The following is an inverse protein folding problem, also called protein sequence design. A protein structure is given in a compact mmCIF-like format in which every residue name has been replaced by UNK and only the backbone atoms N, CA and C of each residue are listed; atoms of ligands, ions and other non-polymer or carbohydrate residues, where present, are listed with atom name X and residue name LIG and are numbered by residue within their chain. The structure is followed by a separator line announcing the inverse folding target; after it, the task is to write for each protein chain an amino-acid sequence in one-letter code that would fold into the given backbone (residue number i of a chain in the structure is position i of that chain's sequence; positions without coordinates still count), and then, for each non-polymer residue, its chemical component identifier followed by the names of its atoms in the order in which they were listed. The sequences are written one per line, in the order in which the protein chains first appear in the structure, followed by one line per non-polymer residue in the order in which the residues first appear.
data_IF_360122908801
#
_entry.id   IF_360122908801
#
_cell.length_a   1.000
_cell.length_b   1.000
_cell.length_c   1.000
_cell.angle_alpha   90.00
_cell.angle_beta   90.00
_cell.angle_gamma   90.00
#
_symmetry.space_group_name_H-M   'P 1'
#
loop_
_entity.id
_entity.type
_entity.pdbx_description
1 polymer ?
#
# COMPACT_ATOMS: atom_id res chain seq x y z
N UNK A 1 1.84 -2.42 -25.19
CA UNK A 1 2.01 -1.69 -24.15
C UNK A 1 2.61 -2.42 -22.53
N UNK A 2 3.35 -3.43 -22.38
CA UNK A 2 4.29 -4.00 -21.31
C UNK A 2 5.26 -2.47 -21.27
N UNK A 3 5.63 -2.12 -22.06
CA UNK A 3 6.51 -0.67 -22.56
C UNK A 3 6.21 0.18 -21.21
N UNK A 4 4.66 0.57 -21.04
CA UNK A 4 4.22 1.50 -20.12
C UNK A 4 4.43 1.03 -19.03
N UNK A 5 4.14 -0.09 -18.56
CA UNK A 5 4.70 -0.33 -16.85
C UNK A 5 6.23 -0.37 -16.42
N UNK A 6 7.02 -0.61 -17.60
CA UNK A 6 8.22 -0.48 -17.78
C UNK A 6 8.66 0.52 -17.75
N UNK A 7 8.48 1.62 -18.50
CA UNK A 7 8.59 3.36 -18.57
C UNK A 7 7.97 3.83 -17.19
N UNK A 8 6.92 3.30 -16.78
CA UNK A 8 5.98 3.52 -15.02
C UNK A 8 7.34 3.25 -14.27
N UNK A 9 7.51 1.77 -14.12
CA UNK A 9 8.35 1.39 -13.11
C UNK A 9 10.04 2.31 -13.54
N UNK A 10 10.31 2.11 -14.45
CA UNK A 10 11.59 3.28 -14.77
C UNK A 10 11.29 4.78 -14.68
N UNK A 11 9.95 5.23 -15.49
CA UNK A 11 9.95 6.97 -14.87
C UNK A 11 9.85 7.11 -13.19
N UNK A 12 8.85 6.75 -13.01
CA UNK A 12 8.82 6.44 -10.89
C UNK A 12 10.27 6.02 -10.81
N UNK A 13 10.74 5.00 -10.74
CA UNK A 13 12.32 4.95 -10.92
C UNK A 13 13.57 6.31 -11.36
N UNK A 14 13.20 6.82 -12.54
CA UNK A 14 13.91 8.10 -12.87
C UNK A 14 13.36 9.23 -12.56
N UNK A 15 12.44 9.54 -12.07
CA UNK A 15 12.04 10.44 -10.74
C UNK A 15 12.55 10.48 -10.24
N UNK A 16 12.62 9.42 -9.23
CA UNK A 16 12.79 9.45 -7.33
C UNK A 16 14.43 8.99 -7.94
N UNK A 17 15.15 8.47 -9.15
CA UNK A 17 16.22 8.20 -9.28
C UNK A 17 16.65 10.27 -9.50
N UNK A 18 16.33 10.46 -10.76
CA UNK A 18 16.59 12.33 -10.94
C UNK A 18 16.55 12.76 -9.59
N UNK A 19 15.57 12.80 -8.57
CA UNK A 19 15.91 13.32 -7.33
C UNK A 19 16.97 12.66 -6.42
N UNK A 20 17.19 11.35 -6.48
CA UNK A 20 17.79 10.57 -5.94
C UNK A 20 19.41 10.54 -6.39
N UNK A 21 19.44 10.69 -7.70
CA UNK A 21 20.78 10.79 -8.48
C UNK A 21 21.38 12.04 -9.19
N UNK A 22 20.41 13.34 -8.97
CA UNK A 22 21.12 14.23 -8.36
C UNK A 22 21.74 14.69 -6.93
N UNK A 23 21.27 13.75 -6.30
CA UNK A 23 21.92 13.50 -4.99
C UNK A 23 22.75 12.67 -4.68
N UNK A 24 22.71 11.63 -5.40
CA UNK A 24 23.78 9.87 -5.61
C UNK A 24 24.87 10.25 -6.64
N UNK A 25 25.00 11.09 -7.53
CA UNK A 25 25.99 11.09 -8.03
C UNK A 25 27.21 11.97 -7.36
N UNK A 26 26.50 12.89 -6.50
CA UNK A 26 27.56 13.46 -5.62
C UNK A 26 27.74 12.68 -4.15
N UNK A 27 27.67 11.59 -3.86
CA UNK A 27 27.63 10.36 -3.26
C UNK A 27 26.43 10.73 -1.85
N UNK A 28 25.43 9.24 -2.35
CA UNK A 28 25.17 8.51 -1.07
C UNK A 28 24.82 7.02 -1.62
N UNK A 29 25.90 6.08 -1.73
CA UNK A 29 25.54 4.61 -1.86
C UNK A 29 24.34 4.00 -0.22
N UNK A 30 24.59 5.35 0.60
CA UNK A 30 23.83 4.97 1.71
C UNK A 30 22.43 5.38 1.97
N UNK A 31 21.70 6.31 0.91
CA UNK A 31 20.44 6.63 0.53
C UNK A 31 19.80 5.28 0.14
N UNK A 32 20.50 4.98 -1.12
CA UNK A 32 20.37 3.46 -1.51
C UNK A 32 20.29 2.25 -0.79
N UNK A 33 21.36 2.15 -0.02
CA UNK A 33 21.19 1.23 1.25
C UNK A 33 20.12 1.55 2.40
N UNK A 34 19.83 2.85 2.59
CA UNK A 34 18.56 3.55 3.01
C UNK A 34 17.17 2.56 2.41
N UNK A 35 16.72 2.68 1.01
CA UNK A 35 15.60 2.55 0.77
C UNK A 35 15.81 0.73 0.96
N UNK A 36 16.89 0.03 0.37
CA UNK A 36 16.99 -1.52 0.63
C UNK A 36 16.58 -2.06 1.92
N UNK A 37 16.86 -1.44 2.99
CA UNK A 37 16.72 -1.12 4.41
C UNK A 37 15.62 -1.21 4.70
N UNK A 38 14.26 -0.82 3.83
CA UNK A 38 12.72 -0.52 4.40
C UNK A 38 12.22 -2.06 4.27
N UNK A 39 12.76 -2.63 3.12
CA UNK A 39 12.39 -3.78 2.31
C UNK A 39 12.85 -4.83 3.22
N UNK A 40 13.89 -4.90 4.17
CA UNK A 40 15.11 -5.60 4.57
C UNK A 40 14.43 -5.89 6.29
N UNK A 41 13.71 -6.83 6.25
CA UNK A 41 13.32 -7.31 8.04
C UNK A 41 14.25 -7.27 8.76
N UNK A 42 14.44 -6.59 9.41
CA UNK A 42 15.36 -5.79 10.74
C UNK A 42 15.28 -6.79 12.10
N UNK A 43 14.37 -7.47 12.36
CA UNK A 43 14.00 -8.68 13.49
C UNK A 43 15.29 -9.81 13.27
N UNK A 44 15.44 -10.50 11.89
CA UNK A 44 15.49 -11.10 11.62
C UNK A 44 16.42 -11.25 9.97
N UNK A 45 17.62 -10.20 10.00
CA UNK A 45 18.08 -9.69 8.50
C UNK A 45 18.80 -10.99 7.51
N UNK A 46 19.26 -12.03 8.21
CA UNK A 46 19.91 -12.92 7.73
C UNK A 46 19.40 -14.48 7.66
N UNK A 47 19.00 -14.88 6.14
CA UNK A 47 18.46 -16.10 6.13
C UNK A 47 20.05 -17.13 6.34
N UNK A 48 20.39 -17.75 7.11
CA UNK A 48 21.50 -18.06 7.06
C UNK A 48 21.13 -19.76 6.96
N UNK A 49 20.22 -20.35 7.89
CA UNK A 49 19.68 -21.60 7.05
C UNK A 49 19.42 -21.92 6.18
N UNK A 50 20.35 -22.30 5.05
CA UNK A 50 19.78 -23.00 3.43
C UNK A 50 18.39 -23.88 3.64
N UNK A 51 18.07 -24.38 4.13
CA UNK A 51 16.60 -24.86 4.67
C UNK A 51 15.81 -23.83 5.27
N UNK A 52 15.60 -23.13 6.16
CA UNK A 52 14.52 -21.96 6.32
C UNK A 52 14.51 -21.36 4.70
N UNK A 53 15.55 -21.34 4.36
CA UNK A 53 15.47 -20.05 2.81
C UNK A 53 14.63 -20.41 2.38
N UNK A 54 15.08 -22.07 1.83
CA UNK A 54 14.54 -22.99 0.86
C UNK A 54 12.74 -22.77 0.95
N UNK A 55 12.53 -23.07 2.68
CA UNK A 55 11.34 -23.07 2.53
C UNK A 55 10.32 -22.13 2.56
N UNK A 56 10.83 -20.58 3.13
CA UNK A 56 10.34 -19.80 3.10
C UNK A 56 9.71 -18.94 1.18
N UNK A 57 11.15 -19.00 0.62
CA UNK A 57 11.02 -19.20 -0.99
C UNK A 57 9.89 -19.93 -1.51
N UNK A 58 9.40 -21.25 -0.82
CA UNK A 58 8.79 -21.96 -1.95
C UNK A 58 7.34 -21.66 -1.25
N UNK A 59 7.19 -21.27 0.26
CA UNK A 59 5.99 -20.68 0.82
C UNK A 59 5.35 -19.51 0.19
N UNK A 60 6.77 -18.79 0.19
CA UNK A 60 6.22 -16.86 -0.61
C UNK A 60 6.08 -16.59 -2.04
N UNK A 61 6.85 -17.79 -2.60
CA UNK A 61 6.42 -17.93 -3.93
C UNK A 61 5.37 -18.82 -4.18
N UNK A 62 4.92 -19.80 -3.68
CA UNK A 62 3.68 -20.46 -3.59
C UNK A 62 2.25 -19.49 -3.38
N UNK A 63 2.74 -18.54 -1.98
CA UNK A 63 1.76 -17.47 -2.05
C UNK A 63 0.97 -16.65 -3.09
N UNK A 64 2.53 -15.70 -3.56
CA UNK A 64 2.16 -15.11 -4.97
C UNK A 64 1.81 -15.43 -6.28
N UNK A 65 2.25 -16.85 -6.59
CA UNK A 65 1.38 -17.41 -7.46
C UNK A 65 -0.09 -18.30 -7.77
N UNK A 66 -0.28 -18.50 -6.23
CA UNK A 66 -1.70 -18.31 -5.86
C UNK A 66 -2.51 -17.18 -6.17
N UNK A 67 -1.95 -15.92 -5.54
CA UNK A 67 -2.79 -14.68 -5.91
C UNK A 67 -2.74 -14.39 -7.50
N UNK A 68 -1.93 -14.13 -8.35
CA UNK A 68 -1.57 -14.49 -9.52
C UNK A 68 -2.80 -15.13 -10.62
N UNK A 69 -2.55 -16.32 -9.62
CA UNK A 69 -4.13 -17.40 -10.65
C UNK A 69 -5.40 -16.88 -10.39
N UNK A 70 -5.59 -16.44 -8.95
CA UNK A 70 -6.83 -15.91 -8.39
C UNK A 70 -7.11 -14.78 -8.63
N UNK A 71 -5.79 -13.58 -9.64
CA UNK A 71 -6.21 -12.35 -10.26
C UNK A 71 -6.22 -13.21 -11.42
N UNK A 72 -5.95 -13.51 -12.26
CA UNK A 72 -6.47 -14.31 -13.54
C UNK A 72 -7.73 -14.39 -13.70
N UNK A 73 -8.23 -15.50 -12.68
CA UNK A 73 -9.60 -15.93 -12.75
C UNK A 73 -10.89 -14.76 -12.41
N UNK A 74 -10.55 -13.51 -11.23
CA UNK A 74 -11.17 -12.41 -11.22
C UNK A 74 -11.11 -11.71 -11.77
N UNK A 75 -10.55 -11.24 -13.15
CA UNK A 75 -10.13 -10.48 -13.75
C UNK A 75 -10.65 -10.90 -15.40
N UNK A 76 -10.91 -12.29 -15.35
CA UNK A 76 -12.09 -13.15 -16.38
C UNK A 76 -13.17 -13.22 -16.13
N UNK A 77 -13.57 -13.12 -14.11
CA UNK A 77 -14.92 -12.99 -14.28
C UNK A 77 -15.60 -11.64 -14.69
N UNK A 78 -14.74 -10.65 -14.48
CA UNK A 78 -15.54 -9.93 -14.07
C UNK A 78 -14.99 -8.54 -15.04
N UNK A 79 -15.20 -8.98 -16.32
CA UNK A 79 -14.78 -8.17 -17.91
C UNK A 79 -15.24 -7.03 -17.77
N UNK A 80 -16.24 -6.38 -17.55
CA UNK A 80 -16.90 -5.06 -17.24
C UNK A 80 -16.00 -4.45 -16.78
N UNK A 81 -14.89 -4.79 -15.48
CA UNK A 81 -13.95 -3.89 -14.63
C UNK A 81 -12.76 -3.12 -15.65
N UNK A 82 -12.89 -4.41 -16.98
CA UNK A 82 -11.38 -4.35 -18.17
C UNK A 82 -11.57 -3.70 -19.48
N UNK A 83 -12.58 -2.59 -19.69
CA UNK A 83 -12.92 -1.81 -20.63
C UNK A 83 -13.49 -0.77 -20.57
N UNK A 84 -14.22 -0.13 -21.74
CA UNK A 84 -15.02 1.31 -21.93
C UNK A 84 -16.51 0.72 -21.50
N UNK A 85 -17.08 -0.15 -20.88
CA UNK A 85 -18.24 -0.27 -20.45
C UNK A 85 -17.93 -0.10 -18.71
N UNK A 86 -16.70 -0.47 -17.90
CA UNK A 86 -16.39 0.33 -16.64
C UNK A 86 -16.49 2.07 -16.67
N UNK A 87 -15.84 2.20 -17.89
CA UNK A 87 -16.28 4.27 -17.67
C UNK A 87 -17.25 4.67 -18.07
N UNK A 88 -18.24 3.53 -18.49
CA UNK A 88 -19.83 4.51 -19.15
C UNK A 88 -20.65 3.96 -17.85
N UNK A 89 -20.54 3.08 -16.73
CA UNK A 89 -21.16 2.59 -15.59
C UNK A 89 -20.92 3.71 -14.90
N UNK A 90 -19.08 4.18 -14.48
CA UNK A 90 -18.77 4.82 -13.77
C UNK A 90 -19.12 6.31 -13.79
N UNK A 91 -19.74 6.74 -14.80
CA UNK A 91 -20.04 8.19 -15.41
C UNK A 91 -21.55 7.82 -15.04
N UNK A 92 -22.38 6.65 -15.35
CA UNK A 92 -24.27 6.72 -15.50
C UNK A 92 -24.07 6.53 -13.74
N UNK A 93 -23.28 6.07 -12.71
CA UNK A 93 -23.74 6.13 -11.25
C UNK A 93 -23.44 6.92 -10.41
N UNK A 94 -23.72 7.01 -9.47
CA UNK A 94 -23.61 8.46 -8.39
C UNK A 94 -22.94 7.56 -7.12
N UNK A 95 -22.12 8.71 -6.95
CA UNK A 95 -21.31 8.04 -5.94
C UNK A 95 -21.76 7.37 -4.63
N UNK A 96 -23.01 7.47 -4.23
CA UNK A 96 -23.32 6.64 -3.13
C UNK A 96 -24.11 5.01 -3.58
N UNK A 97 -24.12 4.98 -5.06
CA UNK A 97 -24.77 3.06 -5.56
C UNK A 97 -24.36 2.65 -5.14
N UNK A 98 -24.79 1.39 -4.67
CA UNK A 98 -24.36 0.00 -4.09
C UNK A 98 -24.07 -0.88 -5.14
N UNK A 99 -23.87 -0.02 -6.25
CA UNK A 99 -22.91 -0.84 -7.09
C UNK A 99 -21.72 -0.47 -7.48
N UNK A 100 -21.77 0.38 -7.50
CA UNK A 100 -20.28 1.48 -7.34
C UNK A 100 -19.50 0.87 -6.32
N UNK A 101 -20.02 0.81 -4.86
CA UNK A 101 -19.36 0.62 -3.28
C UNK A 101 -18.74 -1.37 -4.16
N UNK A 102 -20.01 -2.05 -4.52
CA UNK A 102 -19.22 -3.16 -5.07
C UNK A 102 -18.40 -3.43 -6.13
N UNK A 103 -18.09 -2.38 -7.15
CA UNK A 103 -17.15 -2.56 -7.98
C UNK A 103 -16.01 -2.24 -7.07
N UNK A 104 -15.91 -1.09 -6.28
CA UNK A 104 -14.88 -0.38 -5.61
C UNK A 104 -14.30 -1.82 -4.82
N UNK A 105 -14.65 -2.92 -4.06
CA UNK A 105 -14.70 -3.49 -3.27
C UNK A 105 -13.74 -4.42 -4.21
N UNK A 106 -14.26 -5.08 -5.03
CA UNK A 106 -13.83 -5.93 -6.54
C UNK A 106 -12.43 -5.31 -6.47
N UNK A 107 -12.39 -4.08 -7.54
CA UNK A 107 -11.42 -3.68 -8.11
C UNK A 107 -9.96 -3.55 -6.12
N UNK A 108 -10.68 -2.85 -5.41
CA UNK A 108 -9.65 -3.54 -4.45
C UNK A 108 -9.15 -4.44 -4.44
N UNK A 109 -9.94 -5.53 -4.22
CA UNK A 109 -9.25 -6.88 -4.20
C UNK A 109 -8.30 -7.49 -5.61
N UNK A 110 -8.53 -7.05 -6.72
CA UNK A 110 -8.23 -7.40 -7.64
C UNK A 110 -6.70 -6.71 -7.65
N UNK A 111 -6.54 -5.55 -7.16
CA UNK A 111 -5.28 -4.52 -6.82
C UNK A 111 -4.65 -5.75 -6.02
N UNK A 112 -4.83 -5.81 -4.52
CA UNK A 112 -4.27 -7.17 -3.46
C UNK A 112 -3.96 -8.29 -4.31
N UNK A 113 -4.55 -8.75 -4.96
CA UNK A 113 -4.15 -10.31 -5.67
C UNK A 113 -3.26 -9.95 -6.66
N UNK A 114 -3.09 -9.33 -7.84
CA UNK A 114 -2.23 -8.45 -8.40
C UNK A 114 -0.84 -8.04 -7.76
N UNK A 115 -1.06 -6.99 -7.22
CA UNK A 115 0.45 -6.41 -6.55
C UNK A 115 0.59 -7.23 -5.69
N UNK A 116 0.16 -7.58 -4.33
CA UNK A 116 0.74 -8.67 -3.72
C UNK A 116 1.30 -10.48 -4.04
N UNK A 117 0.67 -9.91 -5.21
CA UNK A 117 1.08 -11.72 -6.25
C UNK A 117 2.39 -11.39 -6.55
N UNK A 118 2.94 -9.88 -7.55
CA UNK A 118 4.12 -9.70 -8.05
C UNK A 118 5.02 -9.80 -6.71
N UNK A 119 4.46 -9.05 -5.96
CA UNK A 119 5.60 -8.39 -4.32
C UNK A 119 5.96 -9.58 -3.99
N UNK A 120 5.12 -10.70 -3.99
CA UNK A 120 5.33 -11.87 -3.15
C UNK A 120 6.61 -12.61 -4.03
N UNK A 121 6.18 -12.76 -5.36
CA UNK A 121 7.31 -13.25 -5.83
C UNK A 121 8.65 -13.03 -6.24
N UNK A 122 8.40 -10.76 -6.20
CA UNK A 122 9.69 -10.59 -6.36
C UNK A 122 10.37 -10.65 -5.47
N UNK A 123 9.87 -10.81 -4.04
CA UNK A 123 10.82 -10.40 -2.93
C UNK A 123 11.36 -11.66 -2.26
N UNK A 124 10.86 -13.41 -2.66
CA UNK A 124 11.46 -14.69 -2.45
C UNK A 124 12.43 -14.48 -3.10
N UNK A 125 12.20 -13.82 -4.67
CA UNK A 125 13.44 -14.27 -5.54
C UNK A 125 14.24 -13.42 -4.92
N UNK A 126 14.78 -11.94 -4.41
CA UNK A 126 15.27 -10.93 -3.69
C UNK A 126 15.72 -12.06 -2.57
N UNK A 127 15.21 -12.34 -1.43
CA UNK A 127 15.69 -12.77 -0.33
C UNK A 127 16.41 -14.32 -0.85
N UNK A 128 16.19 -15.03 -1.75
CA UNK A 128 16.87 -16.10 -2.66
C UNK A 128 18.14 -15.78 -2.57
N UNK A 129 18.35 -14.86 -3.60
CA UNK A 129 19.70 -14.46 -3.75
C UNK A 129 21.03 -13.67 -3.00
N UNK A 130 19.93 -12.66 -2.28
CA UNK A 130 20.53 -12.00 -1.66
C UNK A 130 20.75 -12.41 -0.22
N UNK A 131 20.30 -13.28 0.03
CA UNK A 131 20.18 -14.24 1.24
C UNK A 131 19.97 -12.93 2.50
N UNK A 132 19.02 -11.96 2.06
CA UNK A 132 18.31 -11.19 3.21
C UNK A 132 17.17 -11.57 3.51
N UNK A 133 16.24 -11.66 4.51
CA UNK A 133 14.78 -11.46 4.79
C UNK A 133 13.76 -10.34 4.57
N UNK A 134 13.14 -10.29 3.23
CA UNK A 134 12.49 -9.44 3.24
C UNK A 134 10.95 -9.45 3.87
N UNK A 135 10.41 -8.42 4.09
CA UNK A 135 8.97 -7.55 4.67
C UNK A 135 7.57 -8.05 3.79
N UNK A 136 6.85 -8.49 4.00
CA UNK A 136 6.01 -8.41 3.16
C UNK A 136 5.29 -7.38 2.84
N UNK A 137 4.76 -6.97 1.32
CA UNK A 137 4.61 -5.65 0.71
C UNK A 137 2.83 -5.76 2.05
N UNK A 138 2.03 -6.63 1.37
CA UNK A 138 0.65 -6.52 2.59
C UNK A 138 0.69 -7.62 3.48
N UNK A 139 -0.08 -7.75 4.81
CA UNK A 139 0.20 -7.87 5.95
C UNK A 139 -1.06 -8.52 6.21
N UNK A 140 -2.07 -8.78 5.82
CA UNK A 140 -3.47 -9.11 6.24
C UNK A 140 -4.39 -7.97 6.15
N UNK A 141 -4.34 -6.73 5.24
CA UNK A 141 -4.96 -5.60 5.36
C UNK A 141 -6.42 -5.39 5.71
N UNK A 142 -6.87 -7.01 5.06
CA UNK A 142 -8.44 -6.63 5.31
C UNK A 142 -8.76 -7.42 6.61
N UNK A 143 -8.28 -7.90 7.55
CA UNK A 143 -8.19 -8.13 8.96
C UNK A 143 -8.09 -7.42 9.85
N UNK A 144 -7.68 -5.34 9.04
CA UNK A 144 -7.31 -4.57 10.00
C UNK A 144 -8.55 -4.43 10.88
N UNK A 145 -8.87 -4.15 12.40
CA UNK A 145 -9.85 -3.58 12.76
C UNK A 145 -9.40 -1.83 13.33
N UNK A 146 -8.32 -1.56 12.57
CA UNK A 146 -7.87 -0.36 12.69
C UNK A 146 -7.00 0.39 11.62
N UNK A 147 -7.88 1.81 11.30
CA UNK A 147 -6.75 2.27 9.85
C UNK A 147 -5.35 3.15 10.12
N UNK A 148 -5.17 2.86 11.56
CA UNK A 148 -3.61 3.28 11.62
C UNK A 148 -3.07 1.78 11.32
N UNK A 149 -3.78 0.86 11.88
CA UNK A 149 -3.10 -0.42 11.64
C UNK A 149 -3.53 -0.64 10.45
N UNK A 150 -4.26 -0.89 9.54
CA UNK A 150 -4.40 -0.72 8.04
C UNK A 150 -3.56 -0.03 7.35
N UNK A 151 -2.79 1.30 7.36
CA UNK A 151 -2.38 2.01 6.65
C UNK A 151 -0.81 2.03 7.02
N UNK A 152 -0.19 1.99 8.27
CA UNK A 152 1.03 1.92 8.71
C UNK A 152 1.76 0.81 8.58
N UNK A 153 1.57 -0.45 8.75
CA UNK A 153 1.85 -1.84 8.51
C UNK A 153 1.30 -2.90 7.57
N UNK A 154 -0.01 -2.73 7.34
CA UNK A 154 -1.06 -4.00 6.63
C UNK A 154 -0.97 -3.39 5.11
N UNK A 155 -0.90 -2.38 4.97
CA UNK A 155 -1.00 -2.12 3.03
C UNK A 155 0.11 -1.22 2.77
N UNK A 156 1.24 -1.85 1.85
CA UNK A 156 2.23 -1.78 1.25
C UNK A 156 3.18 -1.30 2.25
N UNK A 157 3.63 -1.60 3.28
CA UNK A 157 4.22 -1.43 4.55
C UNK A 157 6.02 -1.14 4.28
N UNK A 158 6.34 -1.80 2.77
CA UNK A 158 7.76 -1.52 2.81
C UNK A 158 7.64 0.18 2.30
N UNK A 159 6.76 0.88 1.36
CA UNK A 159 6.56 1.71 1.14
C UNK A 159 6.70 2.96 2.18
N UNK A 160 5.09 2.46 2.95
CA UNK A 160 4.95 3.45 4.16
C UNK A 160 6.41 3.69 5.27
N UNK A 161 7.05 2.74 4.96
CA UNK A 161 8.14 3.33 6.27
C UNK A 161 9.41 4.02 5.63
N UNK A 162 9.72 3.89 3.64
CA UNK A 162 10.18 4.89 3.25
C UNK A 162 9.83 6.07 3.42
N UNK A 163 8.30 6.24 2.90
CA UNK A 163 7.88 7.92 3.12
C UNK A 163 8.11 8.39 4.63
N UNK A 164 7.54 7.44 5.75
CA UNK A 164 7.87 7.46 6.88
C UNK A 164 9.39 8.22 7.37
N UNK A 165 10.16 7.23 6.54
CA UNK A 165 11.67 7.96 6.97
C UNK A 165 11.96 8.94 6.30
N UNK A 166 11.85 9.47 4.98
CA UNK A 166 11.81 10.37 4.03
C UNK A 166 11.36 11.67 5.10
N UNK A 167 10.40 11.80 5.27
CA UNK A 167 9.10 12.64 5.93
C UNK A 167 10.10 12.86 7.57
N UNK A 168 10.23 12.44 8.04
CA UNK A 168 10.43 12.13 9.54
C UNK A 168 11.67 12.43 9.79
N UNK A 169 12.55 11.88 9.01
CA UNK A 169 14.20 11.70 9.07
C UNK A 169 14.70 10.78 10.05
N UNK A 170 14.04 9.94 10.19
CA UNK A 170 14.35 8.87 11.35
C UNK A 170 14.93 7.75 10.99
N UNK A 171 16.14 7.34 11.08
CA UNK A 171 17.03 6.36 10.81
C UNK A 171 16.55 4.92 11.81
N UNK A 172 15.66 4.64 12.96
CA UNK A 172 15.58 3.48 13.60
C UNK A 172 13.85 3.27 12.97
N UNK A 173 13.49 2.26 12.86
CA UNK A 173 11.97 1.66 12.42
C UNK A 173 11.42 1.51 13.64
N UNK A 174 10.64 3.06 13.42
CA UNK A 174 9.18 2.76 14.54
C UNK A 174 8.45 1.75 15.03
N UNK A 175 8.81 0.57 14.21
CA UNK A 175 7.79 -0.29 14.82
C UNK A 175 8.73 -1.00 15.60
N UNK A 176 9.95 -1.28 16.23
CA UNK A 176 10.12 -2.03 17.19
C UNK A 176 10.40 -0.92 18.19
N UNK A 177 10.70 0.15 18.07
CA UNK A 177 10.00 1.22 19.10
C UNK A 177 8.56 1.14 19.61
N UNK A 178 7.79 0.52 18.74
CA UNK A 178 6.21 0.56 19.27
C UNK A 178 6.03 -1.08 19.67
N UNK A 179 6.51 -2.04 19.37
CA UNK A 179 6.74 -3.57 19.73
C UNK A 179 7.43 -3.28 21.12
N UNK A 180 8.01 -2.47 21.26
CA UNK A 180 9.02 -2.48 22.70
C UNK A 180 7.89 -1.11 23.65
N UNK A 181 7.46 -0.14 23.08
CA UNK A 181 6.81 0.76 23.64
C UNK A 181 5.27 -0.20 23.73
N UNK A 182 5.03 -1.06 23.31
CA UNK A 182 3.50 -1.38 23.57
C UNK A 182 3.68 -2.40 25.30
N UNK A 183 4.80 -2.86 24.91
CA UNK A 183 5.66 -3.10 26.14
C UNK A 183 6.23 -2.98 27.40
N UNK A 184 6.65 -1.31 27.10
CA UNK A 184 7.27 -1.08 28.29
C UNK A 184 6.25 0.56 28.63
N UNK A 185 5.21 0.94 27.86
CA UNK A 185 4.47 1.51 28.15
C UNK A 185 3.37 0.87 29.36
N UNK A 186 3.57 -0.33 29.34
CA UNK A 186 2.68 -0.95 29.99
C UNK A 186 3.61 -0.69 31.67
N UNK A 187 4.95 -0.73 31.75
CA UNK A 187 5.80 -1.05 32.92
C UNK A 187 6.83 0.57 33.04
N UNK A 188 6.19 1.70 32.15
CA UNK A 188 7.35 2.97 32.19
C UNK A 188 6.51 4.11 32.09
N UNK A 189 5.96 4.83 32.87
CA UNK A 189 4.97 5.74 32.83
C UNK A 189 5.79 7.22 32.98
N UNK A 190 6.70 7.68 32.20
CA UNK A 190 7.89 8.56 32.65
C UNK A 190 8.76 8.98 31.31
N UNK A 191 8.29 8.44 29.60
CA UNK A 191 8.52 9.09 28.90
C UNK A 191 7.99 10.59 28.06
N UNK A 192 8.72 11.99 28.19
CA UNK A 192 7.72 12.36 27.56
C UNK A 192 6.79 12.50 26.30
N UNK A 193 5.57 12.67 26.43
CA UNK A 193 5.03 12.27 24.80
C UNK A 193 5.25 12.78 23.93
N UNK A 194 5.97 12.23 22.56
CA UNK A 194 5.93 13.63 21.15
C UNK A 194 4.47 14.14 21.38
N UNK A 195 4.85 15.37 21.29
CA UNK A 195 3.58 16.32 20.85
C UNK A 195 2.78 15.45 19.46
N UNK A 196 1.55 15.58 20.07
CA UNK A 196 0.71 14.77 19.36
C UNK A 196 0.59 15.61 18.12
N UNK A 197 0.47 16.54 18.02
CA UNK A 197 0.81 17.77 16.89
C UNK A 197 1.66 17.26 16.02
N UNK A 198 3.30 16.96 16.16
CA UNK A 198 4.00 16.87 15.51
C UNK A 198 3.72 15.10 14.76
N UNK A 199 3.44 14.23 15.38
CA UNK A 199 2.89 12.99 14.87
C UNK A 199 1.74 13.16 14.06
N UNK A 200 0.71 13.90 14.19
CA UNK A 200 -0.33 14.27 13.46
C UNK A 200 -0.11 15.14 11.93
N UNK A 201 1.20 15.95 12.58
CA UNK A 201 1.73 16.50 11.18
C UNK A 201 2.62 15.47 9.91
N UNK A 202 3.15 14.71 10.54
CA UNK A 202 4.07 13.62 9.94
C UNK A 202 2.93 13.02 8.93
N UNK A 203 1.87 12.37 9.71
CA UNK A 203 0.61 11.44 8.82
C UNK A 203 0.18 12.40 8.26
N UNK A 204 0.02 13.76 8.40
CA UNK A 204 -0.37 14.45 7.09
C UNK A 204 0.31 14.90 6.15
N UNK A 205 1.74 14.87 6.30
CA UNK A 205 2.84 14.81 5.37
C UNK A 205 2.45 13.92 4.42
N UNK A 206 2.72 12.58 5.43
CA UNK A 206 2.38 11.01 4.31
C UNK A 206 1.41 11.01 3.35
N UNK A 207 0.10 11.20 4.02
CA UNK A 207 -1.14 11.09 2.84
C UNK A 207 -0.98 12.07 2.15
N UNK A 208 -0.40 13.31 2.27
CA UNK A 208 -0.53 14.13 0.88
C UNK A 208 0.16 13.94 0.54
N UNK A 209 1.93 13.75 0.51
CA UNK A 209 2.69 13.42 -0.21
C UNK A 209 2.39 11.82 -1.03
N UNK A 210 2.03 10.99 -0.67
CA UNK A 210 0.87 9.54 -1.37
C UNK A 210 -0.25 9.98 -2.20
N UNK A 211 -0.84 11.23 -1.83
CA UNK A 211 -1.79 11.77 -2.76
C UNK A 211 -1.26 12.37 -3.98
N UNK A 212 -0.33 13.66 -4.05
CA UNK A 212 0.18 13.81 -5.03
C UNK A 212 1.62 13.03 -5.79
N UNK A 213 1.62 12.00 -5.02
CA UNK A 213 2.17 10.78 -6.47
C UNK A 213 1.20 9.75 -6.69
N UNK A 214 0.17 9.78 -6.36
CA UNK A 214 -1.18 9.14 -6.68
C UNK A 214 -1.62 9.63 -8.08
N UNK A 215 -1.76 10.97 -7.77
CA UNK A 215 -2.06 11.84 -9.13
C UNK A 215 -0.94 12.14 -9.88
N UNK A 216 0.41 12.17 -9.96
CA UNK A 216 1.27 12.05 -10.54
C UNK A 216 1.24 10.93 -11.35
N UNK A 217 1.10 9.46 -10.81
CA UNK A 217 0.63 8.73 -11.38
C UNK A 217 -0.27 8.29 -12.46
N UNK A 218 -1.51 9.09 -11.71
CA UNK A 218 -2.42 9.15 -13.14
C UNK A 218 -2.10 9.98 -14.29
N UNK A 219 -1.73 11.06 -14.11
CA UNK A 219 -1.18 11.99 -15.41
C UNK A 219 -0.04 11.05 -16.41
N UNK A 220 0.74 10.64 -15.98
CA UNK A 220 2.09 9.74 -16.37
C UNK A 220 1.07 8.76 -17.23
N UNK A 221 0.11 7.85 -16.82
CA UNK A 221 -0.89 7.02 -17.09
C UNK A 221 -1.55 6.81 -18.23
N UNK A 222 -2.31 8.40 -17.56
CA UNK A 222 -3.79 8.48 -18.39
C UNK A 222 -3.75 9.89 -19.20
N UNK A 223 -2.72 11.23 -18.52
CA UNK A 223 -2.60 12.40 -18.91
C UNK A 223 -3.92 13.35 -18.38
N UNK A 224 -4.57 12.23 -16.95
CA UNK A 224 -5.55 13.01 -16.37
C UNK A 224 -5.36 13.39 -15.17
N UNK A 225 -5.86 14.72 -14.22
CA UNK A 225 -5.05 15.71 -13.38
C UNK A 225 -6.49 15.82 -12.80
N UNK A 226 -7.73 14.36 -11.75
CA UNK A 226 -8.50 14.74 -11.17
C UNK A 226 -9.15 15.22 -9.95
N UNK A 227 -7.06 15.48 -9.16
CA UNK A 227 -7.18 15.88 -7.50
C UNK A 227 -7.93 14.85 -6.90
N UNK A 228 -8.83 13.14 -7.11
CA UNK A 228 -9.83 12.27 -6.53
C UNK A 228 -9.03 11.37 -5.70
N UNK A 229 -7.77 10.49 -6.61
CA UNK A 229 -6.68 10.17 -5.23
C UNK A 229 -6.40 10.99 -4.08
N UNK A 230 -5.68 12.51 -4.53
CA UNK A 230 -5.43 13.29 -3.38
C UNK A 230 -6.53 13.16 -2.48
N UNK A 231 -7.38 13.78 -2.58
CA UNK A 231 -8.89 13.83 -1.66
C UNK A 231 -9.01 12.56 -1.30
N UNK A 232 -9.17 11.49 -1.84
CA UNK A 232 -9.05 9.87 -1.40
C UNK A 232 -7.90 10.08 0.19
N UNK A 233 -6.58 10.09 0.01
CA UNK A 233 -5.09 10.14 1.26
C UNK A 233 -5.92 11.50 2.31
N UNK A 234 -6.31 12.48 1.52
CA UNK A 234 -6.85 12.94 2.67
C UNK A 234 -8.15 12.88 3.00
N UNK A 235 -8.89 12.53 2.75
CA UNK A 235 -9.85 11.87 3.72
C UNK A 235 -9.84 10.59 4.24
N UNK A 236 -8.28 9.39 4.05
CA UNK A 236 -8.25 8.80 4.92
C UNK A 236 -6.99 9.57 5.94
N UNK A 237 -6.43 9.86 5.74
CA UNK A 237 -5.95 11.01 6.94
C UNK A 237 -6.69 11.63 8.27
N UNK A 238 -7.90 11.95 7.49
CA UNK A 238 -8.84 12.57 8.24
C UNK A 238 -9.65 11.57 9.11
N UNK A 239 -9.74 10.24 8.73
CA UNK A 239 -10.28 9.07 9.50
C UNK A 239 -9.17 8.71 10.47
N UNK A 240 -7.91 8.65 9.80
CA UNK A 240 -6.99 8.17 11.09
C UNK A 240 -7.00 9.43 12.13
N UNK A 241 -6.95 10.37 11.87
CA UNK A 241 -7.02 11.39 12.75
C UNK A 241 -8.12 11.44 13.85
N UNK A 242 -9.40 11.11 13.46
CA UNK A 242 -10.62 10.88 14.07
C UNK A 242 -10.49 9.48 15.13
N UNK A 243 -9.75 8.37 14.46
CA UNK A 243 -9.72 7.17 15.12
C UNK A 243 -8.55 7.54 15.63
N UNK A 244 -7.36 8.15 15.61
CA UNK A 244 -6.70 8.27 17.04
C UNK A 244 -7.34 9.11 17.83
N UNK A 245 -7.95 10.16 17.83
CA UNK A 245 -8.57 10.64 19.31
C UNK A 245 -9.74 10.16 19.63
N UNK A 246 -10.91 9.22 18.97
CA UNK A 246 -11.12 8.24 19.50
C UNK A 246 -10.94 7.24 20.04
N UNK A 247 -9.83 6.54 19.91
CA UNK A 247 -9.01 5.39 20.64
C UNK A 247 -8.82 5.89 22.07
N UNK A 248 -8.84 7.39 22.63
CA UNK A 248 -8.32 7.67 23.89
C UNK A 248 -10.03 7.54 24.38
N UNK A 249 -11.18 7.17 24.42
CA UNK A 249 -12.08 7.07 25.02
C UNK A 249 -12.39 5.45 25.77
N UNK A 250 -13.29 5.81 26.80
CA UNK A 250 -13.66 4.18 27.38
C UNK A 250 -14.84 3.87 26.17
N UNK A 251 -15.24 4.13 25.40
CA UNK A 251 -16.42 3.72 24.53
C UNK A 251 -15.55 2.87 23.13
N UNK A 252 -14.58 3.67 22.64
CA UNK A 252 -13.53 2.88 21.44
C UNK A 252 -13.28 1.64 22.21
N UNK A 253 -12.68 1.44 23.28
CA UNK A 253 -11.99 0.44 24.06
C UNK A 253 -13.27 -0.84 24.19
N UNK A 254 -14.61 -0.51 24.55
CA UNK A 254 -15.10 -1.26 24.79
C UNK A 254 -16.26 -2.07 23.49
N UNK A 255 -15.83 -1.49 22.34
CA UNK A 255 -16.19 -1.89 21.05
C UNK A 255 -15.84 -3.20 20.62
N UNK A 256 -16.24 -4.21 20.46
CA UNK A 256 -16.20 -5.57 19.86
C UNK A 256 -15.38 -5.24 18.67
N UNK A 257 -13.94 -5.84 18.24
CA UNK A 257 -13.39 -6.29 17.01
C UNK A 257 -14.07 -6.35 15.61
N UNK A 258 -15.07 -7.17 15.89
CA UNK A 258 -16.01 -7.43 14.36
C UNK A 258 -16.35 -6.12 13.94
N UNK A 259 -16.98 -5.41 15.10
CA UNK A 259 -17.57 -3.85 14.55
C UNK A 259 -16.78 -2.97 14.21
N UNK A 260 -15.20 -3.01 14.90
CA UNK A 260 -14.18 -2.02 14.55
C UNK A 260 -13.68 -2.66 12.91
N UNK A 261 -13.48 -3.88 12.49
CA UNK A 261 -13.12 -3.96 11.66
C UNK A 261 -14.16 -4.07 10.39
N UNK A 262 -15.45 -4.19 11.03
CA UNK A 262 -16.81 -3.93 10.06
C UNK A 262 -16.51 -2.00 9.51
N UNK A 263 -16.03 -1.47 10.72
CA UNK A 263 -16.49 -0.04 9.82
C UNK A 263 -15.01 0.54 9.73
N UNK A 264 -13.60 -0.16 9.45
CA UNK A 264 -12.62 -0.26 8.18
C UNK A 264 -12.68 -0.78 7.12
N UNK A 265 -12.84 -1.88 7.31
CA UNK A 265 -13.29 -1.87 5.56
C UNK A 265 -15.22 -1.20 5.04
N UNK A 266 -15.63 -0.65 5.71
CA UNK A 266 -16.72 0.30 5.42
C UNK A 266 -16.33 1.62 5.09
N UNK A 267 -15.76 2.06 5.98
CA UNK A 267 -14.45 3.38 5.34
C UNK A 267 -13.63 3.34 4.72
N UNK A 268 -13.03 2.59 4.31
CA UNK A 268 -12.18 2.14 2.81
C UNK A 268 -13.06 1.94 1.80
N UNK A 269 -14.03 1.06 1.84
CA UNK A 269 -14.88 1.03 0.52
C UNK A 269 -15.43 1.98 0.15
N UNK A 270 -16.30 3.21 0.95
CA UNK A 270 -16.66 4.11 0.60
C UNK A 270 -15.80 5.06 0.36
N UNK A 271 -14.70 5.02 0.85
CA UNK A 271 -13.55 5.96 0.40
C UNK A 271 -12.59 6.02 -0.76
N UNK A 272 -12.64 4.57 -1.14
CA UNK A 272 -11.89 4.02 -1.79
C UNK A 272 -12.20 4.35 -3.10
N UNK A 273 -14.26 4.48 -3.65
CA UNK A 273 -14.32 4.87 -4.88
C UNK A 273 -13.80 6.30 -5.53
N UNK A 274 -12.94 7.22 -4.93
CA UNK A 274 -12.30 8.31 -5.37
C UNK A 274 -10.46 8.08 -5.73
N UNK A 275 -10.59 6.51 -4.82
CA UNK A 275 -9.71 6.22 -5.60
C UNK A 275 -8.93 5.32 -6.91
N UNK A 276 -10.03 4.06 -7.17
CA UNK A 276 -10.82 3.85 -8.03
C UNK A 276 -10.73 4.51 -9.49
N UNK A 277 -11.69 6.13 -8.87
CA UNK A 277 -12.57 6.90 -10.27
C UNK A 277 -11.45 6.74 -10.99
N UNK A 278 -10.10 7.45 -11.25
CA UNK A 278 -9.45 7.58 -11.99
C UNK A 278 -9.25 6.62 -13.34
N UNK A 279 -9.28 5.23 -13.00
CA UNK A 279 -8.72 4.48 -13.73
C UNK A 279 -10.12 3.60 -14.02
N UNK A 280 -11.02 3.47 -13.88
CA UNK A 280 -12.42 3.55 -13.96
C UNK A 280 -13.26 4.34 -15.60
N UNK A 281 -12.59 5.62 -15.24
CA UNK A 281 -12.79 6.65 -16.51
C UNK A 281 -11.91 6.42 -17.69
N UNK A 282 -10.60 6.19 -17.33
CA UNK A 282 -9.74 5.61 -18.27
C UNK A 282 -9.42 4.09 -18.85
N UNK A 283 -10.56 3.81 -18.90
CA UNK A 283 -10.54 2.03 -19.48
C UNK A 283 -10.19 1.03 -18.73
N UNK A 284 -10.70 1.38 -17.23
CA UNK A 284 -10.75 0.48 -15.93
C UNK A 284 -9.44 -0.07 -15.95
N UNK A 285 -9.40 -1.15 -15.34
CA UNK A 285 -8.04 -1.78 -15.19
C UNK A 285 -7.52 -2.44 -15.80
N UNK A 286 -7.54 -2.54 -17.20
CA UNK A 286 -6.78 -2.58 -18.46
C UNK A 286 -5.46 -1.68 -18.53
N UNK A 287 -5.93 -0.46 -18.05
CA UNK A 287 -4.63 0.38 -17.66
C UNK A 287 -3.10 -0.15 -17.28
N UNK A 288 -3.62 -1.11 -16.21
CA UNK A 288 -2.71 -2.04 -15.94
C UNK A 288 -1.93 -2.99 -16.57
N UNK A 289 -0.83 -3.12 -16.61
CA UNK A 289 0.32 -4.08 -17.73
C UNK A 289 -0.06 -5.02 -17.47
N UNK A 290 -1.10 -5.75 -17.86
CA UNK A 290 -1.69 -7.03 -17.68
C UNK A 290 -0.83 -7.63 -18.97
N UNK A 291 -0.28 -8.64 -18.93
CA UNK A 291 -0.49 -9.66 -20.48
C UNK A 291 -1.65 -9.96 -21.33
N UNK A 292 -1.73 -9.06 -22.08
CA UNK A 292 -2.87 -9.84 -22.89
C UNK A 292 -2.97 -11.08 -22.63
N UNK A 293 -3.65 -11.81 -21.66
CA UNK A 293 -3.44 -13.65 -21.46
C UNK A 293 -4.14 -14.09 -22.74
N UNK A 294 -4.27 -13.65 -23.79
CA UNK A 294 -5.08 -14.18 -24.79
C UNK A 294 -6.61 -14.91 -24.68
N UNK A 295 -7.25 -14.27 -23.77
CA UNK A 295 -8.93 -14.40 -23.25
C UNK A 295 -9.21 -13.71 -24.52
N UNK A 296 -9.11 -15.04 -25.45
CA UNK A 296 -9.72 -14.98 -27.04
C UNK A 296 -11.52 -14.38 -26.95
N UNK A 297 -11.45 -12.98 -27.37
CA UNK A 297 -13.20 -12.38 -27.32
C UNK A 297 -14.16 -13.41 -28.52
#
# INVERSE_FOLDING_TARGET
MTTIAWVFALRTWEILNNAALESSIKGNLKHFCGYLHAFVDRRNPHLRDPVERGERFLRRTGRGILKLVGFHFASCSVPFLNGSEAAEFWAGTTYLSPSRYLVTVLAGLIMYLWMGGIADVLFSIIELLLRVRTRDMFERPYTSTSLRAFWRWRWNGPFQECLARAIIGGGQSERVRYNEKEKVDEERNDTKPTSMSATMLAAFNIFLLSGVFHEHVNFVAFKDISAQNCMFFLIQFVGLAMELQWSRTKMYKSLPDPLRWCAVLLFAALSGSLFVAPYMRNGGLKAFPFPDFGCVS
#
